data_IF_131787263720
#
_entry.id   IF_131787263720
#
_cell.length_a   1.000
_cell.length_b   1.000
_cell.length_c   1.000
_cell.angle_alpha   90.00
_cell.angle_beta   90.00
_cell.angle_gamma   90.00
#
_symmetry.space_group_name_H-M   'P 1'
#
loop_
_entity.id
_entity.type
_entity.pdbx_description
1 polymer ?
#
# COMPACT_ATOMS: atom_id res chain seq x y z
N UNK A 1 18.32 -22.49 -2.50
CA UNK A 1 17.20 -22.45 -2.61
C UNK A 1 16.31 -22.67 -1.70
N UNK A 2 16.22 -23.80 -0.99
CA UNK A 2 15.39 -23.84 0.02
C UNK A 2 15.46 -23.15 1.39
N UNK A 3 16.29 -22.38 1.61
CA UNK A 3 16.75 -20.94 2.60
C UNK A 3 16.51 -19.65 2.04
N UNK A 4 16.47 -19.03 0.81
CA UNK A 4 15.86 -18.31 0.13
C UNK A 4 14.58 -17.81 0.06
N UNK A 5 13.77 -18.56 -0.11
CA UNK A 5 12.48 -18.88 -0.20
C UNK A 5 11.73 -18.72 1.27
N UNK A 6 12.60 -19.20 2.34
CA UNK A 6 11.89 -19.12 3.76
C UNK A 6 12.28 -18.08 4.20
N UNK A 7 13.66 -17.69 3.69
CA UNK A 7 14.15 -16.12 4.37
C UNK A 7 13.73 -14.87 3.28
N UNK A 8 12.87 -14.99 2.34
CA UNK A 8 12.18 -13.93 1.95
C UNK A 8 10.81 -14.01 2.75
N UNK A 9 10.02 -15.48 2.69
CA UNK A 9 8.99 -15.39 3.63
C UNK A 9 9.07 -14.81 4.75
N UNK A 10 10.18 -14.49 5.39
CA UNK A 10 10.43 -14.12 7.18
C UNK A 10 10.83 -12.52 6.91
N UNK A 11 11.09 -12.43 5.81
CA UNK A 11 11.16 -10.79 5.19
C UNK A 11 9.62 -10.16 5.08
N UNK A 12 9.47 -10.91 4.60
CA UNK A 12 7.98 -10.36 3.42
C UNK A 12 7.01 -10.06 4.70
N UNK A 13 6.71 -11.29 5.72
CA UNK A 13 5.98 -11.32 6.58
C UNK A 13 6.43 -9.79 8.04
N UNK A 14 7.66 -10.13 8.27
CA UNK A 14 8.01 -9.22 9.17
C UNK A 14 8.21 -7.82 8.63
N UNK A 15 8.06 -7.65 7.51
CA UNK A 15 7.84 -5.97 6.56
C UNK A 15 6.23 -5.80 7.28
N UNK A 16 5.47 -6.84 6.64
CA UNK A 16 3.60 -6.61 6.58
C UNK A 16 3.60 -6.44 8.10
N UNK A 17 3.75 -7.04 9.22
CA UNK A 17 3.18 -7.51 10.49
C UNK A 17 3.91 -6.81 11.68
N UNK A 18 4.90 -6.75 10.97
CA UNK A 18 6.39 -6.31 12.40
C UNK A 18 6.86 -4.51 12.61
N UNK A 19 7.23 -4.30 11.20
CA UNK A 19 7.77 -3.15 11.15
C UNK A 19 6.90 -2.17 11.15
N UNK A 20 7.15 -1.11 11.58
CA UNK A 20 6.64 0.26 11.28
C UNK A 20 7.09 1.21 10.34
N UNK A 21 5.85 0.89 9.25
CA UNK A 21 6.37 1.45 7.93
C UNK A 21 6.74 3.37 8.25
N UNK A 22 6.25 3.81 9.32
CA UNK A 22 6.41 5.69 9.40
C UNK A 22 7.47 5.60 9.60
N UNK A 23 8.75 4.87 9.99
CA UNK A 23 10.24 5.15 11.03
C UNK A 23 10.93 5.31 9.16
N UNK A 24 10.39 4.94 8.17
CA UNK A 24 11.42 5.90 6.90
C UNK A 24 10.45 7.10 6.76
N UNK A 25 9.20 7.46 7.21
CA UNK A 25 9.14 9.01 6.47
C UNK A 25 8.68 10.18 7.77
N UNK A 26 8.05 11.47 7.43
CA UNK A 26 7.85 12.35 8.42
C UNK A 26 6.52 12.13 8.66
N UNK A 27 5.64 11.65 7.92
CA UNK A 27 4.20 11.51 8.65
C UNK A 27 3.44 11.28 9.84
N UNK A 28 3.09 11.72 10.62
CA UNK A 28 3.02 11.96 12.24
C UNK A 28 1.98 10.43 12.06
N UNK A 29 1.19 10.23 11.36
CA UNK A 29 0.52 9.04 12.04
C UNK A 29 1.53 7.50 11.85
N UNK A 30 1.20 6.98 12.45
CA UNK A 30 2.09 5.43 12.35
C UNK A 30 1.25 4.14 11.60
N UNK A 31 -0.01 4.72 11.67
CA UNK A 31 -1.34 3.97 11.07
C UNK A 31 -1.62 3.87 9.62
N UNK A 32 -1.38 4.81 9.00
CA UNK A 32 -1.96 4.85 7.35
C UNK A 32 -0.87 3.97 7.05
N UNK A 33 -1.61 3.12 5.91
CA UNK A 33 -0.84 2.44 4.97
C UNK A 33 -0.24 1.06 5.42
N UNK A 34 -0.11 0.76 7.10
CA UNK A 34 -0.28 -0.56 7.12
C UNK A 34 -1.07 -1.08 8.00
N UNK A 35 -2.03 -0.45 8.96
CA UNK A 35 -3.16 -0.48 9.17
C UNK A 35 -4.37 -1.10 8.02
N UNK A 36 -4.61 -2.84 8.21
CA UNK A 36 -5.53 -3.14 7.26
C UNK A 36 -5.02 -3.10 5.46
N UNK A 37 -3.49 -3.33 5.98
CA UNK A 37 -2.51 -3.62 4.94
C UNK A 37 -3.10 -4.73 3.19
N UNK A 38 -3.75 -5.57 4.26
CA UNK A 38 -4.87 -6.60 3.23
C UNK A 38 -6.02 -6.19 2.61
N UNK A 39 -6.43 -5.23 3.07
CA UNK A 39 -7.34 -4.38 2.10
C UNK A 39 -6.64 -3.75 0.75
N UNK A 40 -5.24 -3.04 0.76
CA UNK A 40 -4.84 -2.51 -0.38
C UNK A 40 -4.49 -3.95 -1.44
N UNK A 41 -4.15 -4.96 -0.82
CA UNK A 41 -3.79 -6.34 -1.56
C UNK A 41 -5.11 -6.52 -2.67
N UNK A 42 -6.26 -6.49 -1.52
CA UNK A 42 -8.00 -7.08 -2.40
C UNK A 42 -7.87 -5.82 -3.52
N UNK A 43 -7.70 -4.77 -3.39
CA UNK A 43 -8.03 -3.46 -4.20
C UNK A 43 -6.60 -3.93 -5.50
N UNK A 44 -5.56 -4.48 -5.20
CA UNK A 44 -4.54 -4.40 -6.08
C UNK A 44 -5.06 -5.54 -7.16
N UNK A 45 -5.42 -6.74 -6.52
CA UNK A 45 -5.72 -7.88 -6.96
C UNK A 45 -7.60 -7.85 -8.14
N UNK A 46 -7.90 -6.53 -7.50
CA UNK A 46 -9.24 -6.30 -8.50
C UNK A 46 -8.70 -5.31 -9.37
N UNK A 47 -8.31 -4.38 -9.31
CA UNK A 47 -8.26 -3.25 -9.62
C UNK A 47 -6.51 -3.02 -10.39
N UNK A 48 -5.74 -3.71 -10.14
CA UNK A 48 -3.95 -3.38 -10.41
C UNK A 48 -4.16 -3.93 -12.15
N UNK A 49 -4.49 -4.42 -12.80
CA UNK A 49 -4.20 -4.69 -14.13
C UNK A 49 -4.38 -3.89 -15.07
N UNK A 50 -5.41 -2.54 -14.47
CA UNK A 50 -5.43 -1.62 -15.47
C UNK A 50 -4.19 -0.43 -14.07
N UNK A 51 -3.90 0.55 -15.55
CA UNK A 51 -2.88 1.91 -14.77
C UNK A 51 -3.76 2.19 -14.18
N UNK A 52 -3.79 3.15 -12.90
CA UNK A 52 -4.75 4.00 -12.30
C UNK A 52 -3.94 4.89 -11.46
N UNK A 53 -4.46 5.89 -10.83
CA UNK A 53 -3.58 6.84 -9.60
C UNK A 53 -3.88 6.25 -8.28
N UNK A 54 -2.98 6.32 -7.90
CA UNK A 54 -2.87 5.95 -6.22
C UNK A 54 -3.47 6.37 -5.52
N UNK A 55 -4.07 7.61 -5.80
CA UNK A 55 -5.25 8.53 -5.18
C UNK A 55 -6.47 7.27 -4.88
N UNK A 56 -6.65 6.81 -6.55
CA UNK A 56 -7.61 5.88 -6.58
C UNK A 56 -7.87 4.87 -5.56
N UNK A 57 -6.74 4.19 -5.26
CA UNK A 57 -6.27 3.33 -3.99
C UNK A 57 -6.72 3.91 -2.80
N UNK A 58 -6.19 5.25 -2.52
CA UNK A 58 -6.28 6.08 -1.36
C UNK A 58 -7.86 5.90 -0.96
N UNK A 59 -8.50 6.64 -1.90
CA UNK A 59 -9.97 6.81 -1.55
C UNK A 59 -10.29 5.93 -0.80
N UNK A 60 -10.27 4.64 -1.45
CA UNK A 60 -10.86 3.05 -1.41
C UNK A 60 -10.58 2.87 -0.10
N UNK A 61 -9.19 2.80 0.51
CA UNK A 61 -8.63 2.70 1.46
C UNK A 61 -9.53 3.59 2.93
N UNK A 62 -9.34 4.98 2.73
CA UNK A 62 -9.79 5.71 3.54
C UNK A 62 -11.43 5.54 3.54
N UNK A 63 -11.62 5.20 2.68
CA UNK A 63 -13.59 4.55 2.45
C UNK A 63 -14.11 3.63 3.19
N UNK A 64 -13.15 2.85 3.40
CA UNK A 64 -13.33 1.50 4.27
C UNK A 64 -12.60 1.96 6.12
N UNK A 65 -11.70 2.61 6.08
CA UNK A 65 -11.20 2.89 7.39
C UNK A 65 -10.88 4.59 7.76
N UNK A 66 -12.52 4.71 7.54
CA UNK A 66 -12.52 6.67 8.04
C UNK A 66 -11.61 6.96 8.50
N UNK A 67 -11.51 6.08 10.21
CA UNK A 67 -11.38 6.89 11.38
C UNK A 67 -9.88 6.83 11.43
N UNK A 68 -8.97 6.25 10.41
CA UNK A 68 -7.09 6.59 10.14
C UNK A 68 -7.25 8.27 10.35
N UNK A 69 -8.22 8.85 9.50
CA UNK A 69 -7.98 10.12 9.43
C UNK A 69 -8.11 10.88 10.53
N UNK A 70 -9.07 10.42 11.88
CA UNK A 70 -9.09 11.56 12.95
C UNK A 70 -8.04 11.92 13.76
N UNK A 71 -8.27 13.16 14.32
CA UNK A 71 -7.15 13.92 14.86
C UNK A 71 -5.89 13.88 13.96
N UNK A 72 -5.64 13.74 12.84
CA UNK A 72 -4.72 14.37 11.96
C UNK A 72 -4.86 15.96 11.81
N UNK A 73 -3.77 16.14 12.11
CA UNK A 73 -3.43 17.84 11.97
C UNK A 73 -2.10 18.53 10.49
N UNK A 74 -2.65 18.49 9.68
CA UNK A 74 -1.21 18.21 8.99
C UNK A 74 -1.00 20.08 8.81
N UNK A 75 0.19 20.13 9.20
CA UNK A 75 0.90 21.31 8.91
C UNK A 75 0.76 22.36 7.95
N UNK A 76 0.29 21.74 7.05
CA UNK A 76 0.05 22.46 4.99
C UNK A 76 -0.91 21.74 5.07
N UNK A 77 -1.87 22.13 3.98
CA UNK A 77 -2.59 21.25 2.73
C UNK A 77 -4.34 20.60 3.48
N UNK A 78 -4.65 20.12 3.33
CA UNK A 78 -6.12 19.10 3.43
C UNK A 78 -5.99 18.06 4.15
N UNK A 79 -6.11 17.43 4.97
CA UNK A 79 -6.61 16.55 6.08
C UNK A 79 -6.42 15.06 4.90
N UNK A 80 -7.72 15.28 3.74
CA UNK A 80 -7.12 14.23 3.31
C UNK A 80 -6.34 14.00 2.15
N UNK A 81 -5.51 15.23 1.17
CA UNK A 81 -4.55 15.23 0.99
C UNK A 81 -3.18 14.46 1.81
N UNK A 82 -2.83 15.06 2.93
CA UNK A 82 -2.06 14.13 3.80
C UNK A 82 -1.95 13.23 4.06
N UNK A 83 -3.44 12.34 4.31
CA UNK A 83 -3.44 11.24 4.42
C UNK A 83 -3.21 10.51 3.24
N UNK A 84 -4.00 10.78 2.15
CA UNK A 84 -3.90 9.89 0.62
C UNK A 84 -2.23 9.69 0.02
N UNK A 85 -1.89 11.06 0.22
CA UNK A 85 -0.18 11.20 0.20
C UNK A 85 0.93 9.97 1.30
N UNK A 86 0.41 9.54 2.74
CA UNK A 86 1.02 9.35 3.55
C UNK A 86 0.38 7.93 3.35
N UNK A 87 -0.41 7.20 2.69
CA UNK A 87 -1.07 5.87 2.25
C UNK A 87 0.02 5.75 1.09
N UNK A 88 -0.20 6.88 -0.03
CA UNK A 88 0.28 6.27 -0.90
C UNK A 88 2.17 5.94 -1.04
N UNK A 89 2.99 6.85 -0.16
CA UNK A 89 4.38 6.89 0.28
C UNK A 89 4.98 5.71 0.79
N UNK A 90 3.83 5.02 1.80
CA UNK A 90 4.01 4.19 2.47
C UNK A 90 3.79 2.65 1.59
N UNK A 91 2.55 3.01 1.12
CA UNK A 91 1.81 1.47 0.04
C UNK A 91 3.01 1.10 -0.69
N UNK A 92 2.76 2.33 -1.54
CA UNK A 92 3.42 1.59 -3.34
C UNK A 92 5.06 2.26 -3.45
N UNK A 93 5.43 3.45 -2.65
CA UNK A 93 6.74 3.48 -2.68
C UNK A 93 7.56 2.57 -2.20
N UNK A 94 7.41 2.47 -0.84
CA UNK A 94 8.26 1.91 0.20
C UNK A 94 7.84 0.68 0.07
N UNK A 95 6.96 -0.09 -0.07
CA UNK A 95 6.56 -0.93 0.30
C UNK A 95 6.52 -2.15 -1.50
N UNK A 96 4.91 -1.38 -1.96
CA UNK A 96 4.70 -2.49 -3.14
C UNK A 96 5.66 -2.25 -4.03
N UNK A 97 6.48 -1.21 -4.39
CA UNK A 97 7.33 -1.07 -5.50
C UNK A 97 9.10 -1.83 -5.36
N UNK A 98 8.95 -1.74 -3.89
CA UNK A 98 10.64 -2.62 -3.25
C UNK A 98 10.12 -3.82 -3.53
N UNK A 99 9.61 -4.34 -3.21
CA UNK A 99 9.29 -5.77 -3.40
C UNK A 99 8.77 -6.30 -4.99
N UNK A 100 8.66 -5.41 -5.96
CA UNK A 100 8.33 -5.76 -7.14
C UNK A 100 7.23 -5.58 -7.16
N UNK A 101 6.36 -5.71 -6.65
CA UNK A 101 4.48 -6.11 -6.48
C UNK A 101 3.76 -5.19 -7.73
N UNK A 102 4.22 -3.96 -7.99
CA UNK A 102 3.80 -3.23 -8.72
C UNK A 102 4.77 -2.37 -9.64
N UNK A 103 4.43 -1.78 -10.61
CA UNK A 103 4.86 -0.78 -11.30
C UNK A 103 4.57 0.36 -10.94
N UNK A 104 5.72 1.40 -10.99
CA UNK A 104 5.07 2.70 -11.19
C UNK A 104 6.18 4.06 -11.55
N UNK A 105 6.01 3.84 -13.13
CA UNK A 105 6.66 4.49 -13.71
C UNK A 105 6.95 6.24 -13.82
N UNK A 106 8.40 6.43 -13.12
CA UNK A 106 8.49 8.10 -12.59
C UNK A 106 8.48 8.66 -14.15
N UNK A 107 6.90 9.75 -14.27
CA UNK A 107 6.67 10.62 -14.79
C UNK A 107 7.57 11.91 -14.83
N UNK A 108 8.33 12.36 -15.86
CA UNK A 108 9.01 13.21 -15.46
C UNK A 108 9.14 14.65 -14.59
N UNK A 109 9.48 14.60 -13.36
CA UNK A 109 10.15 15.73 -12.42
C UNK A 109 8.80 16.81 -11.94
N UNK A 110 7.52 17.37 -12.91
CA UNK A 110 6.50 17.78 -12.17
C UNK A 110 5.02 17.30 -11.99
N UNK A 111 5.10 15.90 -12.26
CA UNK A 111 3.56 15.70 -12.46
C UNK A 111 3.21 15.00 -10.61
N UNK A 112 2.00 15.65 -10.32
CA UNK A 112 1.87 15.37 -8.98
C UNK A 112 1.11 13.89 -8.69
N UNK A 113 0.66 13.22 -10.15
CA UNK A 113 -0.21 11.85 -10.42
C UNK A 113 0.82 10.70 -10.19
N UNK A 114 1.03 9.63 -9.30
CA UNK A 114 1.95 8.38 -9.46
C UNK A 114 0.81 7.76 -10.05
N UNK A 115 0.88 6.76 -10.78
CA UNK A 115 0.20 5.75 -11.27
C UNK A 115 0.65 4.35 -10.62
N UNK A 116 -0.10 3.54 -10.75
CA UNK A 116 0.20 2.40 -10.08
C UNK A 116 -0.61 0.78 -11.51
N UNK A 117 0.16 0.24 -11.53
CA UNK A 117 0.17 -1.22 -12.12
C UNK A 117 0.36 -2.15 -11.44
N UNK A 118 -0.29 -3.41 -11.21
CA UNK A 118 0.22 -4.29 -10.68
C UNK A 118 0.90 -5.53 -11.41
N UNK A 119 2.24 -6.19 -10.82
CA UNK A 119 2.91 -7.00 -11.31
C UNK A 119 2.65 -8.30 -11.51
N UNK A 120 2.84 -9.05 -12.52
CA UNK A 120 2.68 -10.66 -12.40
C UNK A 120 3.34 -11.36 -11.25
N UNK A 121 4.25 -10.83 -10.37
CA UNK A 121 5.07 -10.81 -9.38
C UNK A 121 3.89 -11.12 -8.20
N UNK A 122 2.93 -9.59 -8.34
CA UNK A 122 2.11 -9.94 -6.99
C UNK A 122 1.10 -11.35 -7.02
N UNK A 123 0.56 -11.69 -8.38
CA UNK A 123 -0.56 -12.47 -8.60
C UNK A 123 0.62 -14.13 -8.27
N UNK A 124 1.48 -14.24 -8.27
CA UNK A 124 2.47 -15.10 -7.99
C UNK A 124 2.70 -15.26 -6.71
N UNK A 125 2.72 -14.27 -5.85
CA UNK A 125 2.63 -14.45 -4.28
C UNK A 125 1.75 -14.10 -3.63
N UNK A 126 0.68 -13.35 -3.63
CA UNK A 126 -0.88 -12.92 -3.41
C UNK A 126 -1.72 -13.58 -3.70
N UNK A 127 -2.53 -14.80 -3.20
CA UNK A 127 -3.33 -15.37 -3.33
C UNK A 127 -4.98 -14.74 -2.39
N UNK A 128 -6.07 -14.13 -3.31
CA UNK A 128 -6.91 -13.46 -2.78
C UNK A 128 -8.04 -15.00 -2.89
N UNK A 129 -8.39 -15.15 -1.76
CA UNK A 129 -9.76 -16.30 -1.27
C UNK A 129 -10.65 -15.69 -0.88
N UNK A 130 -11.90 -16.19 -1.49
CA UNK A 130 -13.28 -15.49 -1.25
C UNK A 130 -13.50 -16.47 0.68
N UNK A 131 -14.35 -15.61 1.29
CA UNK A 131 -14.73 -16.01 2.35
C UNK A 131 -15.46 -17.36 2.40
N UNK A 132 -14.93 -17.86 2.91
CA UNK A 132 -15.46 -19.83 3.14
C UNK A 132 -16.63 -19.23 4.31
N UNK A 133 -17.74 -19.40 3.44
CA UNK A 133 -19.26 -19.85 4.67
C UNK A 133 -18.68 -20.83 5.53
N UNK A 134 -18.96 -20.48 6.75
CA UNK A 134 -18.80 -21.44 7.93
C UNK A 134 -20.19 -22.25 7.92
N UNK A 135 -19.79 -23.92 7.16
CA UNK A 135 -20.85 -24.52 7.53
C UNK A 135 -20.90 -24.87 8.96
#
# INVERSE_FOLDING_TARGET
MNDDAKLFKHIFEAFCLKFNWGYFDGYKSEQIGRFGFGFTFILLSKYGNLKREDTFYAQKYFNAFPLLMDGIDPGYGTVTNYCESCYSVRTFERFMLHFALVEMPLERRYNISKFITKTVLFDSLIQILPHKESK
#
